data_IF_166703760670
#
_entry.id   IF_166703760670
#
_cell.length_a   1.000
_cell.length_b   1.000
_cell.length_c   1.000
_cell.angle_alpha   90.00
_cell.angle_beta   90.00
_cell.angle_gamma   90.00
#
_symmetry.space_group_name_H-M   'P 1'
#
loop_
_entity.id
_entity.type
_entity.pdbx_description
1 polymer ?
#
# COMPACT_ATOMS: atom_id res chain seq x y z
N UNK A 1 40.22 21.32 17.95
CA UNK A 1 39.95 22.02 16.75
C UNK A 1 39.24 21.03 15.93
N UNK A 2 39.79 19.52 16.17
CA UNK A 2 38.56 18.25 15.37
C UNK A 2 37.15 18.11 15.78
N UNK A 3 36.65 18.45 16.69
CA UNK A 3 35.33 18.23 17.29
C UNK A 3 34.33 19.55 16.40
N UNK A 4 34.70 20.53 16.05
CA UNK A 4 34.19 21.70 15.33
C UNK A 4 34.18 21.29 14.25
N UNK A 5 35.48 20.78 13.28
CA UNK A 5 35.18 20.62 11.56
C UNK A 5 34.07 19.08 11.70
N UNK A 6 34.11 18.29 12.33
CA UNK A 6 33.48 17.00 12.60
C UNK A 6 31.91 17.58 12.77
N UNK A 7 31.52 18.50 13.73
CA UNK A 7 30.05 19.35 13.39
C UNK A 7 29.66 19.52 12.44
N UNK A 8 30.32 20.49 11.85
CA UNK A 8 30.27 21.48 10.56
C UNK A 8 30.22 20.05 9.20
N UNK A 9 30.77 19.06 9.37
CA UNK A 9 31.00 17.95 8.20
C UNK A 9 29.24 17.15 8.50
N UNK A 10 28.59 16.92 9.93
CA UNK A 10 28.01 16.13 9.88
C UNK A 10 26.57 16.79 9.86
N UNK A 11 26.47 18.18 9.82
CA UNK A 11 25.42 19.55 9.63
C UNK A 11 25.54 19.33 7.91
N UNK A 12 26.15 19.07 7.54
CA UNK A 12 26.17 19.28 5.81
C UNK A 12 26.17 17.95 5.12
N UNK A 13 26.09 17.13 6.16
CA UNK A 13 25.46 15.54 6.02
C UNK A 13 23.99 15.48 6.18
N UNK A 14 23.51 16.14 6.94
CA UNK A 14 21.74 15.79 7.49
C UNK A 14 21.25 17.02 6.53
N UNK A 15 21.77 17.86 5.79
CA UNK A 15 21.26 18.62 4.63
C UNK A 15 21.14 18.23 3.43
N UNK A 16 22.20 17.45 3.16
CA UNK A 16 22.38 16.55 1.94
C UNK A 16 20.97 14.94 2.38
N UNK A 17 21.20 14.63 3.13
CA UNK A 17 20.15 13.87 3.39
C UNK A 17 18.67 14.08 3.47
N UNK A 18 18.31 15.70 4.17
CA UNK A 18 17.11 15.84 3.84
C UNK A 18 16.81 16.42 2.15
N UNK A 19 17.55 16.91 1.90
CA UNK A 19 17.29 17.53 0.66
C UNK A 19 17.14 15.87 -0.35
N UNK A 20 17.85 14.87 -0.11
CA UNK A 20 17.65 13.94 -1.05
C UNK A 20 16.17 12.79 -0.51
N UNK A 21 15.83 12.96 1.02
CA UNK A 21 14.58 12.64 1.20
C UNK A 21 12.93 13.12 0.82
N UNK A 22 13.42 14.67 0.42
CA UNK A 22 12.28 15.38 0.13
C UNK A 22 11.92 15.19 -1.46
N UNK A 23 13.19 15.03 -2.04
CA UNK A 23 13.09 14.70 -3.62
C UNK A 23 12.15 13.27 -3.89
N UNK A 24 12.90 11.87 -2.95
CA UNK A 24 12.14 11.02 -2.80
C UNK A 24 10.92 11.28 -2.44
N UNK A 25 9.96 11.82 -1.72
CA UNK A 25 8.95 12.08 -1.20
C UNK A 25 8.30 12.82 -2.26
N UNK A 26 8.81 13.52 -2.88
CA UNK A 26 7.99 14.05 -4.00
C UNK A 26 8.05 13.52 -4.81
N UNK A 27 9.05 12.75 -5.52
CA UNK A 27 8.93 11.54 -6.54
C UNK A 27 7.56 10.55 -6.32
N UNK A 28 7.64 10.10 -5.38
CA UNK A 28 6.72 8.86 -4.68
C UNK A 28 5.36 10.00 -5.02
N UNK A 29 5.09 10.81 -4.44
CA UNK A 29 3.82 11.91 -4.59
C UNK A 29 3.56 11.90 -6.15
N UNK A 30 4.60 12.65 -6.65
CA UNK A 30 4.31 12.50 -8.43
C UNK A 30 3.49 11.05 -9.15
N UNK A 31 4.75 10.27 -8.54
CA UNK A 31 4.15 8.50 -9.00
C UNK A 31 2.91 8.19 -8.56
N UNK A 32 2.83 7.91 -7.35
CA UNK A 32 0.87 8.26 -6.90
C UNK A 32 0.15 8.83 -7.80
N UNK A 33 -0.38 10.18 -8.07
CA UNK A 33 -0.62 11.15 -8.86
C UNK A 33 -0.88 9.65 -10.21
N UNK A 34 0.36 9.38 -10.86
CA UNK A 34 0.05 9.53 -11.80
C UNK A 34 -0.49 7.87 -12.35
N UNK A 35 0.49 7.14 -11.39
CA UNK A 35 -0.77 5.72 -11.16
C UNK A 35 -2.51 5.81 -10.97
N UNK A 36 -2.58 6.42 -10.08
CA UNK A 36 -3.72 7.24 -9.93
C UNK A 36 -5.12 7.42 -11.50
N UNK A 37 -4.44 8.35 -12.00
CA UNK A 37 -4.86 8.61 -13.37
C UNK A 37 -4.79 7.53 -14.44
N UNK A 38 -3.80 6.59 -14.16
CA UNK A 38 -3.80 5.85 -15.60
C UNK A 38 -4.59 4.66 -14.82
N UNK A 39 -5.41 4.46 -13.60
CA UNK A 39 -5.96 3.28 -13.23
C UNK A 39 -7.58 4.00 -13.73
N UNK A 40 -7.96 5.28 -13.66
CA UNK A 40 -8.85 5.92 -13.97
C UNK A 40 -9.23 5.98 -15.46
N UNK A 41 -8.17 5.96 -15.62
CA UNK A 41 -7.92 6.01 -17.57
C UNK A 41 -8.70 4.46 -17.81
N UNK A 42 -7.97 3.28 -17.33
CA UNK A 42 -7.88 1.84 -17.87
C UNK A 42 -9.25 1.58 -18.24
N UNK A 43 -9.61 1.05 -19.52
CA UNK A 43 -10.97 0.30 -19.77
C UNK A 43 -11.32 -1.00 -18.95
N UNK A 44 -10.48 -1.42 -18.01
CA UNK A 44 -10.18 -2.22 -17.57
C UNK A 44 -10.94 -2.33 -15.96
N UNK A 45 -11.76 -2.59 -15.46
CA UNK A 45 -13.24 -2.53 -14.50
C UNK A 45 -12.30 -2.82 -13.56
N UNK A 46 -12.65 -1.52 -12.56
CA UNK A 46 -11.98 -1.34 -11.43
C UNK A 46 -12.15 -2.98 -10.27
N UNK A 47 -11.24 -3.46 -9.82
CA UNK A 47 -10.81 -4.94 -9.15
C UNK A 47 -11.94 -4.77 -7.81
N UNK A 48 -13.00 -5.77 -8.45
CA UNK A 48 -14.27 -6.13 -7.61
C UNK A 48 -14.09 -6.84 -6.89
N UNK A 49 -14.49 -7.68 -5.47
CA UNK A 49 -13.78 -8.03 -4.62
C UNK A 49 -13.94 -9.66 -5.02
N UNK A 50 -14.79 -9.99 -6.10
CA UNK A 50 -15.10 -11.38 -7.14
C UNK A 50 -13.10 -11.52 -7.63
N UNK A 51 -12.68 -10.50 -8.27
CA UNK A 51 -11.16 -10.68 -9.02
C UNK A 51 -10.40 -10.64 -7.69
N UNK A 52 -10.49 -10.13 -6.92
CA UNK A 52 -9.37 -9.89 -5.62
C UNK A 52 -9.15 -11.09 -5.18
N UNK A 53 -10.25 -12.31 -5.11
CA UNK A 53 -10.31 -13.67 -4.18
C UNK A 53 -9.97 -14.46 -5.83
N UNK A 54 -10.34 -14.39 -6.80
CA UNK A 54 -10.20 -15.18 -8.19
C UNK A 54 -11.36 -16.08 -8.53
N UNK A 55 -12.51 -15.74 -7.98
CA UNK A 55 -13.95 -16.11 -8.71
C UNK A 55 -14.37 -14.56 -9.16
N UNK A 56 -15.41 -15.77 -9.98
CA UNK A 56 -16.26 -15.47 -11.25
C UNK A 56 -17.24 -14.72 -10.62
N UNK A 57 -17.67 -13.74 -11.23
CA UNK A 57 -18.16 -12.28 -11.32
C UNK A 57 -20.04 -13.11 -10.44
N UNK A 58 -20.11 -14.03 -11.36
CA UNK A 58 -21.18 -14.65 -10.49
C UNK A 58 -21.69 -15.36 -9.53
N UNK A 59 -20.03 -15.51 -8.49
CA UNK A 59 -20.09 -16.18 -7.67
C UNK A 59 -20.90 -14.89 -6.18
N UNK A 60 -21.57 -15.62 -5.83
CA UNK A 60 -22.58 -15.46 -4.43
C UNK A 60 -21.60 -14.64 -3.49
N UNK A 61 -22.28 -13.33 -2.85
CA UNK A 61 -21.75 -12.75 -1.98
C UNK A 61 -20.87 -13.87 -0.65
N UNK A 62 -21.40 -14.54 -0.19
CA UNK A 62 -21.37 -15.47 1.00
C UNK A 62 -19.94 -16.10 0.13
N UNK A 63 -19.68 -16.94 -0.74
CA UNK A 63 -18.66 -17.42 -1.38
C UNK A 63 -17.61 -16.56 -1.59
N UNK A 64 -17.74 -15.07 -1.88
CA UNK A 64 -16.81 -14.22 -2.17
C UNK A 64 -16.36 -13.89 -0.66
N UNK A 65 -16.90 -13.84 0.61
CA UNK A 65 -16.92 -13.59 2.15
C UNK A 65 -15.94 -14.41 2.65
N UNK A 66 -16.11 -15.49 2.01
CA UNK A 66 -15.64 -16.98 2.56
C UNK A 66 -13.93 -16.94 2.04
N UNK A 67 -13.57 -16.18 0.66
CA UNK A 67 -12.56 -16.87 0.07
C UNK A 67 -11.82 -15.36 0.64
N UNK A 68 -12.39 -14.08 1.25
CA UNK A 68 -11.28 -13.11 1.62
C UNK A 68 -11.45 -13.45 3.09
N UNK A 69 -12.06 -14.25 3.75
CA UNK A 69 -11.85 -14.68 4.87
C UNK A 69 -10.76 -15.53 5.13
N UNK A 70 -10.33 -16.12 4.48
CA UNK A 70 -8.83 -16.95 3.95
C UNK A 70 -8.17 -16.10 3.80
N UNK A 71 -7.87 -15.52 2.76
CA UNK A 71 -7.29 -14.15 2.61
C UNK A 71 -6.61 -13.56 3.65
N UNK A 72 -7.73 -12.82 4.46
CA UNK A 72 -7.06 -12.20 5.78
C UNK A 72 -6.47 -13.35 6.82
N UNK A 73 -7.04 -14.09 6.70
CA UNK A 73 -6.62 -15.14 7.64
C UNK A 73 -4.86 -15.47 6.96
N UNK A 74 -4.50 -15.45 6.08
CA UNK A 74 -2.98 -15.70 5.40
C UNK A 74 -2.71 -14.52 5.89
N UNK A 75 -2.68 -13.14 5.79
CA UNK A 75 -2.22 -11.87 5.90
C UNK A 75 -1.91 -11.60 7.33
N UNK A 76 -2.89 -12.18 8.14
CA UNK A 76 -2.37 -11.94 9.85
C UNK A 76 -1.37 -12.14 10.19
N UNK A 77 -0.84 -10.62 11.15
CA UNK A 77 0.43 -10.56 11.55
C UNK A 77 1.03 -12.15 12.53
N UNK A 78 0.31 -12.31 13.10
CA UNK A 78 0.44 -13.03 14.00
C UNK A 78 0.45 -15.00 13.18
N UNK A 79 0.39 -15.10 12.01
CA UNK A 79 0.96 -16.31 11.45
C UNK A 79 2.15 -15.67 10.43
N UNK A 80 2.75 -14.57 10.52
CA UNK A 80 4.22 -14.32 9.82
C UNK A 80 3.40 -13.05 8.47
N UNK A 81 2.36 -12.60 8.62
CA UNK A 81 1.95 -12.06 7.41
C UNK A 81 1.90 -9.93 7.15
N UNK A 82 1.63 -9.63 6.56
CA UNK A 82 2.03 -7.74 6.51
C UNK A 82 1.01 -7.22 6.71
N UNK A 83 0.53 -6.87 8.11
CA UNK A 83 -0.29 -5.75 8.80
C UNK A 83 -0.99 -5.00 8.06
N UNK A 84 -0.06 -3.95 7.34
CA UNK A 84 -0.31 -3.05 6.43
C UNK A 84 -1.40 -3.61 5.37
N UNK A 85 -1.38 -4.46 4.35
CA UNK A 85 -1.84 -5.29 3.94
C UNK A 85 -2.88 -6.24 4.46
N UNK A 86 -3.49 -6.29 5.74
CA UNK A 86 -4.14 -7.08 6.44
C UNK A 86 -5.50 -5.88 7.03
N UNK A 87 -4.99 -4.83 7.44
CA UNK A 87 -5.46 -3.58 7.67
C UNK A 87 -6.31 -3.17 6.12
N UNK A 88 -5.56 -3.25 5.44
CA UNK A 88 -6.14 -2.95 3.89
C UNK A 88 -7.34 -3.79 3.74
N UNK A 89 -6.97 -5.04 3.34
CA UNK A 89 -7.95 -5.82 3.10
C UNK A 89 -9.12 -6.07 3.96
N UNK A 90 -8.62 -5.89 5.40
CA UNK A 90 -10.17 -5.88 6.65
C UNK A 90 -10.63 -4.88 6.16
N UNK A 91 -10.36 -3.39 5.83
CA UNK A 91 -11.54 -2.67 5.39
C UNK A 91 -12.69 -2.85 4.21
N UNK A 92 -11.70 -3.31 3.18
CA UNK A 92 -11.88 -3.91 1.81
C UNK A 92 -13.24 -4.70 2.22
N UNK A 93 -12.79 -6.40 3.01
CA UNK A 93 -14.08 -7.07 3.81
C UNK A 93 -15.22 -6.66 4.31
N UNK A 94 -15.11 -5.24 5.12
CA UNK A 94 -16.13 -4.71 5.68
C UNK A 94 -17.33 -4.18 5.20
N UNK A 95 -16.62 -3.86 3.82
CA UNK A 95 -17.34 -2.83 2.97
C UNK A 95 -18.32 -4.15 1.77
N UNK A 96 -18.08 -5.44 2.03
CA UNK A 96 -18.95 -6.38 1.05
C UNK A 96 -20.39 -6.99 2.09
N UNK A 97 -21.03 -5.50 1.18
CA UNK A 97 -22.42 -6.06 1.45
C UNK A 97 -22.75 -7.42 1.35
N UNK A 98 -23.70 -7.71 2.68
CA UNK A 98 -24.41 -9.22 2.74
C UNK A 98 -25.24 -9.63 1.21
#
# INVERSE_FOLDING_TARGET
>A
MGLQRENETLKQEIELLRTSLHIAETKVHSLKKMLKAEYELSPDKPMNYHTIVGLDQLADNQTVKREFKKLLKALHPDRGGDDRLFKVFSDHYSKIKA
#
